data_IF_004776059023
#
_entry.id   IF_004776059023
#
_cell.length_a   1.000
_cell.length_b   1.000
_cell.length_c   1.000
_cell.angle_alpha   90.00
_cell.angle_beta   90.00
_cell.angle_gamma   90.00
#
_symmetry.space_group_name_H-M   'P 1'
#
loop_
_entity.id
_entity.type
_entity.pdbx_description
1 polymer ?
#
# COMPACT_ATOMS: atom_id res chain seq x y z
N UNK A 1 40.73 9.45 -6.31
CA UNK A 1 39.30 9.29 -5.47
C UNK A 1 39.05 7.47 -5.16
N UNK A 2 39.26 6.38 -5.98
CA UNK A 2 39.12 5.15 -5.84
C UNK A 2 40.34 5.00 -5.13
N UNK A 3 41.65 5.09 -5.47
CA UNK A 3 42.81 4.47 -5.34
C UNK A 3 42.70 5.10 -3.69
N UNK A 4 42.64 6.12 -3.31
CA UNK A 4 42.82 6.57 -2.00
C UNK A 4 41.89 5.97 -1.42
N UNK A 5 40.77 5.82 -1.35
CA UNK A 5 39.46 5.43 -0.54
C UNK A 5 39.87 3.62 -0.03
N UNK A 6 40.31 2.90 -1.39
CA UNK A 6 41.43 1.69 -0.79
C UNK A 6 42.09 1.74 0.35
N UNK A 7 43.05 2.96 -0.25
CA UNK A 7 44.34 3.13 1.00
C UNK A 7 43.79 3.63 2.39
N UNK A 8 42.60 4.13 2.37
CA UNK A 8 41.78 4.50 4.05
C UNK A 8 41.51 3.64 4.12
N UNK A 9 40.70 2.52 3.31
CA UNK A 9 40.10 1.12 4.13
C UNK A 9 41.51 0.49 4.55
N UNK A 10 42.26 0.28 3.48
CA UNK A 10 43.38 -0.77 3.93
C UNK A 10 44.28 -0.48 5.88
N UNK A 11 44.48 1.34 5.47
CA UNK A 11 45.31 1.40 6.67
C UNK A 11 44.50 1.90 8.18
N UNK A 12 43.36 2.12 7.70
CA UNK A 12 41.93 1.95 8.70
C UNK A 12 41.40 0.42 9.53
N UNK A 13 41.88 -0.66 8.89
CA UNK A 13 41.11 -1.87 8.68
C UNK A 13 39.77 -1.91 8.79
N UNK A 14 39.06 -1.10 7.99
CA UNK A 14 37.61 -0.88 8.17
C UNK A 14 36.89 -2.20 7.53
N UNK A 15 35.64 -2.17 8.47
CA UNK A 15 35.09 -3.39 7.91
C UNK A 15 34.37 -3.52 6.98
N UNK A 16 34.44 -4.34 5.92
CA UNK A 16 34.09 -4.46 4.30
C UNK A 16 33.04 -5.90 4.21
N UNK A 17 32.22 -5.17 3.95
CA UNK A 17 31.07 -6.41 3.11
C UNK A 17 31.25 -6.51 1.32
N UNK A 18 31.50 -7.56 0.36
CA UNK A 18 31.62 -7.56 -0.58
C UNK A 18 30.08 -7.75 -1.34
N UNK A 19 29.73 -6.74 -2.35
CA UNK A 19 28.83 -6.84 -2.82
C UNK A 19 28.56 -7.39 -4.61
N UNK A 20 28.54 -8.58 -4.74
CA UNK A 20 28.45 -9.29 -5.95
C UNK A 20 27.18 -9.47 -7.08
N UNK A 21 27.06 -8.21 -8.60
CA UNK A 21 26.12 -8.90 -8.94
C UNK A 21 26.56 -9.32 -10.70
N UNK A 22 25.58 -9.78 -10.95
CA UNK A 22 25.50 -10.15 -12.48
C UNK A 22 25.36 -9.13 -13.79
N UNK A 23 26.14 -8.72 -14.14
CA UNK A 23 25.96 -8.04 -15.66
C UNK A 23 26.17 -8.44 -16.97
N UNK A 24 25.95 -7.76 -17.74
CA UNK A 24 25.76 -8.32 -19.20
C UNK A 24 26.44 -7.27 -20.09
N UNK A 25 27.56 -7.44 -20.49
CA UNK A 25 28.64 -6.58 -21.48
C UNK A 25 28.01 -6.19 -22.68
N UNK A 26 28.43 -5.29 -23.67
CA UNK A 26 27.43 -5.17 -25.04
C UNK A 26 27.72 -6.12 -26.04
N UNK A 27 29.09 -6.91 -25.51
CA UNK A 27 29.88 -7.91 -26.41
C UNK A 27 28.66 -9.62 -26.19
N UNK A 28 27.81 -9.85 -25.25
CA UNK A 28 27.07 -10.84 -24.94
C UNK A 28 27.94 -11.77 -23.44
N UNK A 29 29.14 -11.22 -23.18
CA UNK A 29 29.98 -11.92 -21.97
C UNK A 29 29.17 -11.74 -20.40
N UNK A 30 29.03 -12.74 -20.11
CA UNK A 30 28.90 -12.45 -18.63
C UNK A 30 30.22 -11.62 -17.76
N UNK A 31 29.44 -11.14 -16.79
CA UNK A 31 30.64 -10.10 -16.24
C UNK A 31 30.16 -10.11 -14.80
N UNK A 32 30.90 -9.49 -13.71
CA UNK A 32 30.16 -9.64 -12.31
C UNK A 32 30.83 -8.37 -12.16
N UNK A 33 30.18 -7.30 -11.45
CA UNK A 33 30.16 -6.20 -11.00
C UNK A 33 30.40 -6.51 -9.24
N UNK A 34 31.43 -5.91 -9.16
CA UNK A 34 31.87 -5.98 -7.73
C UNK A 34 32.36 -4.62 -7.03
N UNK A 35 31.08 -4.86 -6.00
CA UNK A 35 31.37 -3.31 -5.25
C UNK A 35 31.83 -3.94 -3.72
N UNK A 36 32.44 -2.43 -2.99
CA UNK A 36 32.71 -2.76 -1.35
C UNK A 36 31.55 -1.69 -1.33
N UNK A 37 31.79 -1.86 0.26
CA UNK A 37 30.90 -1.05 1.49
C UNK A 37 31.59 -1.08 2.50
N UNK A 38 32.02 0.29 2.78
CA UNK A 38 32.78 0.86 3.86
C UNK A 38 32.90 1.76 4.18
N UNK A 39 32.66 2.53 5.74
CA UNK A 39 33.29 3.41 6.33
C UNK A 39 34.14 3.98 6.52
N UNK A 40 34.72 5.29 5.80
CA UNK A 40 36.24 6.11 5.68
C UNK A 40 36.26 7.21 6.69
N UNK A 41 37.44 6.96 7.55
CA UNK A 41 37.77 8.34 8.06
C UNK A 41 36.52 8.11 9.41
N UNK A 42 36.23 7.13 9.99
CA UNK A 42 35.37 7.42 10.55
C UNK A 42 34.15 7.92 10.99
N UNK A 43 33.78 8.14 9.41
CA UNK A 43 32.28 8.64 8.97
C UNK A 43 31.21 7.41 9.52
N UNK A 44 30.32 7.72 10.01
CA UNK A 44 29.01 7.16 10.21
C UNK A 44 28.01 6.39 9.14
N UNK A 45 28.18 7.43 7.92
CA UNK A 45 27.90 6.64 6.78
C UNK A 45 28.46 5.80 5.72
N UNK A 46 28.62 4.58 5.69
CA UNK A 46 29.70 3.82 5.05
C UNK A 46 29.01 4.08 3.60
N UNK A 47 30.12 3.94 2.92
CA UNK A 47 29.92 4.52 1.33
C UNK A 47 29.84 3.45 0.07
N UNK A 48 28.94 2.67 -0.25
CA UNK A 48 29.34 1.69 -0.95
C UNK A 48 29.96 2.39 -2.57
N UNK A 49 31.21 1.62 -3.02
CA UNK A 49 31.58 2.07 -4.52
C UNK A 49 31.83 0.92 -5.48
N UNK A 50 31.97 1.04 -6.76
CA UNK A 50 32.26 -0.04 -7.78
C UNK A 50 33.67 -0.36 -7.21
N UNK A 51 34.23 -1.28 -6.90
CA UNK A 51 35.55 -1.94 -7.03
C UNK A 51 36.22 -2.64 -8.51
N UNK A 52 35.37 -3.35 -9.04
CA UNK A 52 35.91 -3.91 -10.60
C UNK A 52 34.65 -4.35 -11.09
N UNK A 53 34.82 -4.11 -12.54
CA UNK A 53 34.03 -5.26 -13.46
C UNK A 53 34.59 -6.26 -14.39
N UNK A 54 34.35 -7.66 -13.81
CA UNK A 54 35.14 -8.91 -13.72
C UNK A 54 34.70 -9.45 -15.24
N UNK A 55 35.55 -9.42 -16.26
CA UNK A 55 34.91 -10.71 -17.27
C UNK A 55 35.09 -12.78 -16.61
N UNK A 56 34.00 -13.04 -16.96
CA UNK A 56 34.05 -14.45 -16.37
C UNK A 56 33.67 -15.19 -17.58
N UNK A 57 34.98 -16.00 -17.42
CA UNK A 57 35.14 -17.11 -18.67
C UNK A 57 34.55 -18.42 -17.94
N UNK A 58 33.82 -18.35 -17.26
CA UNK A 58 32.83 -19.90 -16.34
C UNK A 58 32.26 -19.05 -15.70
N UNK A 59 30.89 -19.70 -15.53
CA UNK A 59 29.49 -19.63 -14.48
C UNK A 59 29.71 -20.36 -13.52
N UNK A 60 30.56 -21.45 -13.15
CA UNK A 60 30.99 -22.33 -11.73
C UNK A 60 30.90 -21.30 -10.26
N UNK A 61 30.64 -21.66 -9.69
CA UNK A 61 31.14 -21.07 -8.41
C UNK A 61 32.44 -20.76 -7.96
N UNK A 62 33.21 -21.81 -7.75
CA UNK A 62 34.58 -22.20 -7.62
C UNK A 62 34.98 -20.73 -8.84
N UNK A 63 34.78 -20.66 -9.98
CA UNK A 63 35.47 -20.13 -10.37
C UNK A 63 35.34 -18.39 -10.26
N UNK A 64 33.78 -18.24 -9.93
CA UNK A 64 33.30 -16.74 -9.53
C UNK A 64 34.20 -16.16 -8.61
N UNK A 65 34.03 -17.45 -7.20
CA UNK A 65 34.75 -17.19 -5.70
C UNK A 65 36.22 -16.40 -6.28
N UNK A 66 37.14 -17.37 -7.23
CA UNK A 66 38.36 -17.16 -7.56
C UNK A 66 38.40 -15.85 -8.43
N UNK A 67 37.40 -15.39 -8.93
CA UNK A 67 37.45 -14.10 -9.50
C UNK A 67 37.09 -12.80 -8.99
N UNK A 68 36.52 -13.18 -8.16
CA UNK A 68 36.47 -11.70 -6.80
C UNK A 68 37.25 -11.65 -5.76
N UNK A 69 37.97 -12.88 -5.42
CA UNK A 69 39.21 -13.00 -4.29
C UNK A 69 40.65 -12.23 -5.56
N UNK A 70 40.80 -12.57 -6.80
CA UNK A 70 41.69 -12.14 -7.73
C UNK A 70 41.55 -10.57 -8.05
N UNK A 71 39.86 -10.12 -8.29
CA UNK A 71 40.04 -8.72 -7.65
C UNK A 71 40.32 -8.18 -6.39
N UNK A 72 39.93 -8.59 -5.51
CA UNK A 72 40.38 -7.84 -4.10
C UNK A 72 41.85 -7.74 -3.61
N UNK A 73 42.47 -8.99 -4.46
CA UNK A 73 44.40 -9.29 -4.16
C UNK A 73 44.62 -8.04 -5.24
N UNK A 74 44.46 -8.01 -6.58
CA UNK A 74 44.79 -7.03 -7.38
C UNK A 74 44.43 -5.73 -7.33
N UNK A 75 43.22 -5.18 -6.19
CA UNK A 75 43.31 -4.00 -5.65
C UNK A 75 44.23 -3.27 -4.15
N UNK A 76 44.72 -4.43 -3.88
CA UNK A 76 45.79 -4.67 -2.80
C UNK A 76 45.26 -4.69 -1.15
N UNK A 77 44.48 -5.71 -1.29
CA UNK A 77 44.20 -6.65 -0.04
C UNK A 77 44.96 -7.87 0.05
N UNK A 78 45.22 -8.39 1.00
CA UNK A 78 45.98 -9.80 1.25
C UNK A 78 44.81 -10.73 1.87
N UNK A 79 45.30 -11.78 1.60
CA UNK A 79 43.86 -12.93 2.65
C UNK A 79 44.42 -12.53 3.75
N UNK A 80 45.37 -12.12 4.67
CA UNK A 80 45.13 -12.20 6.37
C UNK A 80 44.56 -10.93 6.60
N UNK A 81 44.32 -9.25 5.85
CA UNK A 81 43.72 -8.82 5.88
C UNK A 81 42.29 -9.02 5.96
N UNK A 82 42.01 -9.31 4.88
CA UNK A 82 40.40 -10.36 4.63
C UNK A 82 39.91 -11.29 5.97
N UNK A 83 40.96 -11.72 6.01
CA UNK A 83 40.24 -12.70 7.31
C UNK A 83 40.09 -11.75 8.23
N UNK A 84 40.30 -10.61 8.72
CA UNK A 84 40.59 -9.57 9.71
C UNK A 84 38.57 -8.52 8.92
N UNK A 85 38.77 -8.29 7.88
CA UNK A 85 38.22 -7.10 7.84
C UNK A 85 36.78 -7.47 6.77
N UNK A 86 36.52 -9.15 6.56
CA UNK A 86 35.62 -9.14 5.21
C UNK A 86 34.55 -9.54 6.42
N UNK A 87 33.73 -8.66 6.36
CA UNK A 87 32.97 -9.29 7.42
C UNK A 87 31.18 -9.72 6.49
N UNK A 88 31.10 -9.66 5.16
CA UNK A 88 30.02 -9.69 4.45
C UNK A 88 29.96 -10.25 3.25
N UNK A 89 28.85 -11.09 2.34
CA UNK A 89 29.02 -11.84 0.99
C UNK A 89 27.34 -11.18 0.56
N UNK A 90 27.09 -10.33 -0.56
CA UNK A 90 26.06 -10.06 -0.39
C UNK A 90 25.61 -10.16 -2.15
N UNK A 91 24.65 -11.25 -2.78
CA UNK A 91 24.45 -10.93 -3.96
C UNK A 91 23.46 -11.82 -4.62
N UNK A 92 22.93 -12.14 -5.73
CA UNK A 92 21.47 -12.58 -5.87
C UNK A 92 21.03 -14.00 -5.31
N UNK A 93 20.14 -14.22 -5.28
CA UNK A 93 19.53 -15.93 -4.86
C UNK A 93 19.93 -16.70 -5.54
N UNK A 94 20.87 -17.13 -6.79
CA UNK A 94 21.21 -17.67 -7.70
C UNK A 94 22.20 -18.63 -7.05
N UNK A 95 21.79 -20.45 -7.10
CA UNK A 95 22.26 -21.37 -6.57
C UNK A 95 23.68 -20.85 -6.65
N UNK A 96 24.19 -20.56 -7.58
CA UNK A 96 25.93 -20.56 -7.72
C UNK A 96 26.39 -19.59 -7.12
N UNK A 97 25.77 -18.31 -6.96
CA UNK A 97 25.90 -17.18 -5.65
C UNK A 97 25.48 -17.59 -4.13
N UNK A 98 24.30 -18.10 -3.38
CA UNK A 98 24.20 -18.20 -2.61
C UNK A 98 23.65 -19.47 -2.19
N UNK A 99 24.04 -20.45 -2.89
CA UNK A 99 23.76 -21.98 -3.29
C UNK A 99 24.58 -22.20 -1.15
N UNK A 100 23.76 -22.98 -0.60
CA UNK A 100 23.85 -23.42 0.79
C UNK A 100 24.84 -24.76 0.38
N UNK A 101 25.00 -25.51 -0.30
CA UNK A 101 26.75 -26.65 -0.34
C UNK A 101 27.84 -26.17 -1.38
N UNK A 102 27.49 -25.23 -2.20
CA UNK A 102 28.44 -25.25 -3.47
C UNK A 102 28.51 -23.67 -3.84
N UNK A 103 28.07 -22.99 -3.59
CA UNK A 103 27.54 -21.14 -3.88
C UNK A 103 28.87 -21.04 -3.46
N UNK A 104 28.98 -19.47 -4.14
CA UNK A 104 30.38 -18.30 -3.71
C UNK A 104 30.33 -18.40 -2.71
N UNK A 105 29.32 -17.72 -2.06
CA UNK A 105 28.90 -17.28 -0.77
C UNK A 105 29.57 -18.44 0.26
N UNK A 106 29.33 -19.89 -0.22
CA UNK A 106 29.78 -21.10 0.70
C UNK A 106 30.75 -21.53 0.69
N UNK A 107 31.46 -21.12 -0.46
CA UNK A 107 33.10 -21.05 -0.38
C UNK A 107 34.14 -20.14 -0.02
N UNK A 108 33.98 -19.12 -0.16
CA UNK A 108 33.72 -17.45 0.38
C UNK A 108 33.78 -18.16 2.46
N UNK A 109 32.91 -18.65 2.76
CA UNK A 109 32.67 -18.81 4.19
C UNK A 109 33.54 -20.30 4.61
N UNK A 110 33.53 -20.64 3.61
CA UNK A 110 34.72 -22.18 4.10
C UNK A 110 36.01 -21.74 4.29
N UNK A 111 36.29 -20.54 3.68
CA UNK A 111 37.98 -19.52 4.08
C UNK A 111 37.63 -18.88 4.76
N UNK A 112 36.44 -18.23 4.72
CA UNK A 112 36.53 -16.92 5.72
C UNK A 112 35.61 -16.75 6.68
N UNK A 113 35.15 -17.93 7.81
CA UNK A 113 34.34 -18.50 8.33
C UNK A 113 33.42 -17.45 9.04
N UNK A 114 33.57 -16.00 9.71
CA UNK A 114 33.38 -14.82 10.19
C UNK A 114 31.78 -14.71 9.24
N UNK A 115 32.27 -14.81 7.66
CA UNK A 115 31.11 -13.59 6.87
C UNK A 115 29.99 -14.02 7.13
N UNK A 116 29.32 -12.97 7.11
CA UNK A 116 27.66 -13.29 7.26
C UNK A 116 26.77 -12.88 5.41
N UNK A 117 26.75 -14.38 5.25
CA UNK A 117 25.98 -14.77 3.80
C UNK A 117 24.34 -13.74 3.85
N UNK A 118 24.57 -12.34 2.86
CA UNK A 118 23.12 -12.07 2.43
C UNK A 118 22.43 -12.33 1.42
N UNK A 119 21.17 -12.61 1.59
CA UNK A 119 20.68 -12.96 0.00
C UNK A 119 20.30 -11.46 -0.21
N UNK A 120 20.52 -10.81 -1.52
CA UNK A 120 19.81 -9.37 -1.70
C UNK A 120 18.35 -9.40 -1.39
N UNK A 121 17.67 -8.70 -0.88
CA UNK A 121 16.50 -8.48 -0.38
C UNK A 121 15.50 -8.20 -1.90
N UNK A 122 15.94 -7.42 -3.29
CA UNK A 122 15.47 -6.87 -4.19
C UNK A 122 15.18 -7.95 -5.06
N UNK A 123 16.42 -8.92 -5.04
CA UNK A 123 15.66 -10.03 -5.61
C UNK A 123 15.15 -10.94 -5.15
N UNK A 124 14.91 -11.19 -3.78
CA UNK A 124 14.05 -12.22 -2.46
C UNK A 124 12.48 -11.92 -2.65
N UNK A 125 12.08 -10.42 -3.37
CA UNK A 125 10.75 -10.68 -3.30
C UNK A 125 10.45 -10.58 -5.05
N UNK A 126 11.29 -10.84 -6.10
CA UNK A 126 11.08 -11.70 -7.53
C UNK A 126 10.31 -10.44 -8.08
N UNK A 127 10.82 -9.35 -7.85
CA UNK A 127 9.94 -8.05 -8.37
C UNK A 127 9.23 -8.08 -10.21
N UNK A 128 10.18 -9.08 -10.73
CA UNK A 128 10.03 -9.06 -11.94
C UNK A 128 9.01 -10.68 -12.29
N UNK A 129 8.14 -11.20 -10.96
CA UNK A 129 7.52 -11.83 -11.31
C UNK A 129 5.89 -11.71 -11.75
N UNK A 130 5.17 -12.61 -12.74
CA UNK A 130 3.75 -12.03 -13.07
C UNK A 130 3.28 -12.07 -11.87
N UNK A 131 2.93 -13.28 -10.85
CA UNK A 131 2.40 -13.03 -9.68
C UNK A 131 2.25 -12.00 -8.80
N UNK A 132 3.73 -11.45 -8.90
CA UNK A 132 3.93 -10.17 -8.08
C UNK A 132 2.90 -9.01 -8.34
N UNK A 133 3.47 -9.25 -9.93
CA UNK A 133 3.06 -7.86 -10.88
C UNK A 133 1.32 -7.95 -10.44
N UNK A 134 0.88 -8.93 -11.17
CA UNK A 134 -0.98 -8.93 -10.76
C UNK A 134 -1.33 -8.74 -9.17
N UNK A 135 -0.51 -9.05 -8.52
CA UNK A 135 -1.34 -8.93 -6.84
C UNK A 135 -1.05 -7.37 -6.54
N UNK A 136 0.08 -6.66 -7.10
CA UNK A 136 0.49 -5.19 -6.94
C UNK A 136 -0.44 -4.25 -7.72
N UNK A 137 -0.95 -4.79 -8.96
CA UNK A 137 -1.83 -4.26 -9.69
C UNK A 137 -3.48 -4.20 -8.91
N UNK A 138 -3.76 -5.36 -8.63
CA UNK A 138 -5.15 -5.40 -7.84
C UNK A 138 -5.28 -4.50 -6.75
N UNK A 139 -4.06 -4.43 -5.78
CA UNK A 139 -3.65 -3.43 -4.47
C UNK A 139 -3.98 -1.96 -5.10
N UNK A 140 -3.16 -2.01 -6.07
CA UNK A 140 -3.09 -0.52 -6.75
C UNK A 140 -4.81 0.14 -7.20
N UNK A 141 -5.43 -0.71 -7.83
CA UNK A 141 -6.56 -0.82 -8.48
C UNK A 141 -7.63 -0.27 -7.04
N UNK A 142 -7.60 -1.42 -5.54
CA UNK A 142 -8.35 -0.96 -4.83
C UNK A 142 -7.80 0.17 -3.97
N UNK A 143 -6.69 0.77 -3.71
CA UNK A 143 -6.14 1.84 -3.06
C UNK A 143 -6.26 3.23 -4.04
N UNK A 144 -6.32 2.80 -5.34
CA UNK A 144 -7.32 4.43 -6.27
C UNK A 144 -8.52 4.19 -5.91
N UNK A 145 -9.22 3.30 -5.69
CA UNK A 145 -10.99 3.29 -5.11
C UNK A 145 -10.84 4.20 -3.78
N UNK A 146 -9.84 3.73 -3.04
CA UNK A 146 -10.01 4.31 -1.98
C UNK A 146 -9.82 5.42 -1.52
N UNK A 147 -8.70 5.88 -2.41
CA UNK A 147 -8.33 7.33 -2.68
C UNK A 147 -9.73 7.94 -3.05
N UNK A 148 -9.92 8.05 -4.23
CA UNK A 148 -11.06 8.68 -4.69
C UNK A 148 -12.33 8.91 -3.80
N UNK A 149 -12.63 7.65 -3.27
CA UNK A 149 -13.65 8.08 -1.58
C UNK A 149 -13.32 9.03 -0.81
N UNK A 150 -11.87 8.98 -0.20
CA UNK A 150 -11.42 9.95 0.36
C UNK A 150 -11.52 10.90 0.12
N UNK A 151 -10.79 11.54 -0.94
CA UNK A 151 -11.02 13.12 -1.61
C UNK A 151 -12.71 13.39 -1.45
N UNK A 152 -13.42 12.49 -2.10
CA UNK A 152 -15.09 12.94 -1.91
C UNK A 152 -15.61 13.44 -0.41
N UNK A 153 -14.91 12.22 0.67
CA UNK A 153 -15.80 12.56 1.89
C UNK A 153 -15.03 13.59 2.62
N UNK A 154 -13.47 14.51 1.66
CA UNK A 154 -13.16 16.02 2.45
C UNK A 154 -13.78 16.69 2.42
N UNK A 155 -14.81 16.89 0.97
CA UNK A 155 -15.63 18.04 1.02
C UNK A 155 -16.67 17.87 1.67
N UNK A 156 -16.47 19.35 2.46
CA UNK A 156 -17.18 20.16 3.29
C UNK A 156 -18.65 20.48 3.04
N UNK A 157 -19.13 20.34 1.86
CA UNK A 157 -21.11 19.95 1.64
C UNK A 157 -21.49 18.89 1.47
N UNK A 158 -20.43 17.72 2.07
CA UNK A 158 -21.64 16.32 2.27
C UNK A 158 -22.33 15.55 3.46
N UNK A 159 -23.38 15.66 3.33
CA UNK A 159 -24.25 15.50 4.26
C UNK A 159 -24.01 14.14 4.24
N UNK A 160 -24.72 13.88 5.91
CA UNK A 160 -24.54 12.52 6.57
C UNK A 160 -25.05 11.73 5.37
N UNK A 161 -26.50 11.41 5.00
CA UNK A 161 -26.98 10.27 3.87
C UNK A 161 -26.16 10.36 2.33
N UNK A 162 -25.58 11.52 1.61
CA UNK A 162 -24.85 11.67 0.74
C UNK A 162 -23.72 10.78 0.63
N UNK A 163 -23.21 11.12 1.85
CA UNK A 163 -21.88 10.33 2.75
C UNK A 163 -21.97 8.69 2.23
N UNK A 164 -23.08 8.42 3.20
CA UNK A 164 -23.96 6.79 3.19
C UNK A 164 -23.85 6.36 1.49
N UNK A 165 -24.12 6.74 0.76
CA UNK A 165 -24.61 6.56 -0.35
C UNK A 165 -23.24 6.45 -1.22
N UNK A 166 -22.75 7.01 -0.90
CA UNK A 166 -20.97 7.41 -1.80
C UNK A 166 -20.21 6.44 -0.81
N UNK A 167 -19.85 6.03 0.11
CA UNK A 167 -19.92 4.84 0.90
C UNK A 167 -20.21 3.64 0.25
N UNK A 168 -21.40 3.68 0.27
CA UNK A 168 -21.73 2.09 -0.49
C UNK A 168 -21.56 1.89 -1.69
N UNK A 169 -21.32 2.77 -2.91
CA UNK A 169 -21.68 2.98 -4.01
C UNK A 169 -19.45 2.13 -4.30
N UNK A 170 -18.97 3.15 -3.36
CA UNK A 170 -17.72 2.65 -3.47
C UNK A 170 -17.28 1.11 -2.88
N UNK A 171 -18.09 0.73 -1.83
CA UNK A 171 -18.03 -0.45 -1.13
C UNK A 171 -18.59 -1.51 -2.89
N UNK A 172 -19.51 -1.31 -3.25
CA UNK A 172 -19.86 -2.01 -4.13
C UNK A 172 -18.98 -1.87 -5.49
N UNK A 173 -17.89 -0.85 -6.28
CA UNK A 173 -17.13 -0.47 -6.65
C UNK A 173 -15.87 -1.59 -6.49
N UNK A 174 -15.20 -1.58 -4.98
CA UNK A 174 -14.14 -2.42 -4.83
C UNK A 174 -14.64 -3.97 -4.67
N UNK A 175 -16.35 -4.56 -4.66
CA UNK A 175 -16.71 -5.92 -4.62
C UNK A 175 -17.17 -6.18 -6.01
N UNK A 176 -17.04 -5.16 -7.30
CA UNK A 176 -16.94 -5.62 -8.61
C UNK A 176 -15.40 -5.92 -9.17
N UNK A 177 -14.41 -5.49 -8.59
CA UNK A 177 -13.35 -6.05 -9.08
C UNK A 177 -13.14 -7.90 -9.47
N UNK A 178 -13.80 -8.42 -8.61
CA UNK A 178 -14.05 -10.13 -8.75
C UNK A 178 -14.81 -10.24 -10.22
N UNK A 179 -15.40 -9.68 -10.97
CA UNK A 179 -15.89 -9.91 -12.55
C UNK A 179 -15.37 -8.40 -13.54
N UNK A 180 -15.07 -7.49 -13.24
CA UNK A 180 -14.62 -6.24 -14.17
C UNK A 180 -13.03 -5.85 -13.24
N UNK A 181 -12.00 -6.57 -13.74
CA UNK A 181 -10.68 -5.75 -13.05
C UNK A 181 -10.43 -4.31 -13.80
N UNK A 182 -9.57 -4.10 -12.28
CA UNK A 182 -9.32 -2.44 -12.30
C UNK A 182 -8.06 -2.03 -13.47
N UNK A 183 -8.10 -0.89 -13.81
CA UNK A 183 -7.17 -0.46 -14.88
C UNK A 183 -5.60 -1.51 -14.50
N UNK A 184 -5.42 -1.06 -13.77
CA UNK A 184 -3.65 -1.89 -12.90
C UNK A 184 -3.59 -3.00 -13.44
N UNK A 185 -5.20 -3.83 -13.40
CA UNK A 185 -5.39 -5.39 -13.24
C UNK A 185 -5.48 -5.85 -14.79
N UNK A 186 -5.89 -4.99 -16.05
CA UNK A 186 -5.61 -4.76 -16.77
C UNK A 186 -4.27 -5.02 -17.28
N UNK A 187 -3.72 -3.89 -16.96
CA UNK A 187 -2.29 -3.36 -18.00
C UNK A 187 -1.52 -4.40 -17.14
N UNK A 188 -1.65 -5.19 -15.91
CA UNK A 188 -0.82 -6.25 -15.67
C UNK A 188 -0.93 -7.71 -16.36
N UNK A 189 -2.23 -7.93 -17.31
CA UNK A 189 -2.50 -8.91 -17.68
C UNK A 189 -1.96 -8.72 -19.41
N UNK A 190 -2.30 -7.69 -19.48
CA UNK A 190 -1.56 -7.41 -21.07
C UNK A 190 0.07 -7.59 -20.75
N UNK A 191 0.63 -6.73 -20.01
CA UNK A 191 2.28 -7.75 -19.18
C UNK A 191 2.46 -9.14 -19.35
N UNK A 192 1.43 -9.46 -19.09
CA UNK A 192 1.40 -11.51 -18.91
C UNK A 192 1.41 -11.88 -20.24
N UNK A 193 0.88 -11.48 -21.56
CA UNK A 193 0.97 -11.32 -23.22
C UNK A 193 1.79 -11.70 -23.75
N UNK A 194 2.95 -10.31 -22.92
CA UNK A 194 4.40 -10.17 -23.86
C UNK A 194 5.29 -10.34 -23.04
N UNK A 195 4.81 -10.85 -22.16
CA UNK A 195 5.99 -11.72 -20.56
C UNK A 195 7.09 -9.79 -20.76
N UNK A 196 6.67 -8.92 -20.46
CA UNK A 196 7.47 -7.59 -20.46
C UNK A 196 6.64 -6.54 -19.76
N UNK A 197 6.99 -5.69 -18.58
CA UNK A 197 6.48 -4.52 -18.08
C UNK A 197 7.41 -3.84 -17.96
N UNK A 198 6.77 -2.09 -18.13
CA UNK A 198 7.70 -0.99 -18.09
C UNK A 198 9.16 -1.35 -19.04
N UNK A 199 9.12 -2.13 -19.51
CA UNK A 199 11.18 -2.64 -20.38
C UNK A 199 11.49 -3.23 -19.73
N UNK A 200 10.99 -4.25 -18.78
CA UNK A 200 11.52 -5.32 -17.77
C UNK A 200 11.13 -6.60 -18.12
N UNK A 201 11.77 -7.42 -18.89
CA UNK A 201 11.49 -8.91 -18.76
C UNK A 201 10.76 -9.39 -17.45
N UNK A 202 9.49 -10.34 -17.76
CA UNK A 202 8.74 -10.67 -16.69
C UNK A 202 9.58 -12.27 -16.63
N UNK A 203 9.12 -12.98 -15.54
CA UNK A 203 9.30 -14.08 -15.33
C UNK A 203 8.37 -14.67 -14.72
N UNK A 204 8.04 -16.71 -15.10
CA UNK A 204 6.82 -16.91 -14.00
C UNK A 204 7.58 -17.53 -12.75
N UNK A 205 7.82 -17.18 -11.95
CA UNK A 205 8.17 -17.79 -10.56
C UNK A 205 7.47 -17.67 -9.51
N UNK A 206 7.48 -18.44 -8.64
CA UNK A 206 6.46 -19.10 -6.99
C UNK A 206 6.68 -17.55 -6.17
N UNK A 207 6.18 -16.86 -6.67
CA UNK A 207 5.79 -15.53 -6.07
C UNK A 207 4.23 -16.04 -5.31
N UNK A 208 3.85 -15.13 -3.61
CA UNK A 208 3.31 -15.92 -3.47
C UNK A 208 1.54 -15.17 -3.79
N UNK A 209 0.56 -15.70 -4.26
CA UNK A 209 -0.69 -15.04 -5.12
C UNK A 209 -1.69 -15.02 -4.21
N UNK A 210 -1.85 -13.20 -4.38
CA UNK A 210 -2.84 -12.88 -3.19
C UNK A 210 -4.37 -13.64 -4.27
N UNK A 211 -4.88 -14.37 -2.76
CA UNK A 211 -6.36 -14.81 -3.26
C UNK A 211 -7.31 -13.54 -3.51
N UNK A 212 -7.61 -13.04 -4.64
CA UNK A 212 -8.60 -11.76 -5.06
C UNK A 212 -9.91 -11.61 -4.89
N UNK A 213 -10.44 -12.72 -4.72
CA UNK A 213 -11.74 -12.87 -4.45
C UNK A 213 -11.61 -12.88 -2.51
N UNK A 214 -10.94 -13.13 -1.73
CA UNK A 214 -10.34 -13.33 -0.40
C UNK A 214 -10.47 -12.02 0.26
N UNK A 215 -9.69 -11.14 -0.78
CA UNK A 215 -8.69 -9.95 -0.61
C UNK A 215 -10.13 -8.86 -0.71
N UNK A 216 -10.60 -8.82 -1.72
CA UNK A 216 -11.46 -7.80 -1.89
C UNK A 216 -12.56 -8.19 -1.35
N UNK A 217 -13.17 -9.42 -0.52
CA UNK A 217 -14.21 -9.28 0.36
C UNK A 217 -13.48 -8.77 1.58
N UNK A 218 -12.39 -8.66 2.09
CA UNK A 218 -11.45 -8.67 3.71
C UNK A 218 -11.57 -7.15 3.42
N UNK A 219 -11.04 -6.34 2.35
CA UNK A 219 -11.64 -4.56 2.18
C UNK A 219 -12.66 -4.44 2.36
N UNK A 220 -13.07 -4.97 1.64
CA UNK A 220 -14.95 -4.82 2.06
C UNK A 220 -15.68 -4.73 3.10
N UNK A 221 -15.91 -5.89 3.66
CA UNK A 221 -16.20 -6.41 4.64
C UNK A 221 -15.43 -4.96 5.63
N UNK A 222 -14.33 -5.15 6.02
CA UNK A 222 -13.36 -4.13 6.69
C UNK A 222 -14.01 -2.35 6.51
N UNK A 223 -14.22 -1.92 5.61
CA UNK A 223 -14.69 -0.59 5.09
C UNK A 223 -16.20 -0.86 5.73
N UNK A 224 -17.69 -2.02 5.39
CA UNK A 224 -18.78 -2.46 6.14
C UNK A 224 -18.72 -1.74 7.66
N UNK A 225 -18.05 -2.46 8.31
CA UNK A 225 -17.45 -2.88 9.37
C UNK A 225 -17.23 -1.13 10.08
N UNK A 226 -16.16 -0.52 9.43
CA UNK A 226 -15.63 0.91 10.05
C UNK A 226 -16.40 2.25 9.74
N UNK A 227 -16.73 1.87 8.31
CA UNK A 227 -17.89 3.34 8.00
C UNK A 227 -19.18 3.40 8.32
N UNK A 228 -19.75 1.95 8.69
CA UNK A 228 -21.01 2.13 8.92
C UNK A 228 -21.83 1.79 10.30
N UNK A 229 -20.89 2.99 11.21
CA UNK A 229 -20.81 3.02 13.06
C UNK A 229 -21.05 4.54 12.98
N UNK A 230 -21.49 4.53 13.95
CA UNK A 230 -21.64 5.78 15.11
C UNK A 230 -20.25 6.13 16.05
N UNK A 231 -19.52 4.60 16.24
CA UNK A 231 -18.61 5.27 16.82
C UNK A 231 -17.12 4.03 16.82
N UNK A 232 -16.15 4.07 17.56
CA UNK A 232 -14.81 3.76 17.23
C UNK A 232 -14.85 2.30 17.25
N UNK A 233 -14.14 0.96 16.73
CA UNK A 233 -14.56 -0.54 16.80
C UNK A 233 -13.56 -0.98 18.30
N UNK A 234 -13.65 -0.66 19.32
CA UNK A 234 -13.39 -1.49 20.49
C UNK A 234 -14.37 -1.41 21.99
N UNK A 235 -15.60 -2.18 20.88
CA UNK A 235 -16.65 -2.46 21.62
C UNK A 235 -17.20 -3.93 22.22
N UNK A 236 -17.42 -3.97 23.15
CA UNK A 236 -18.35 -5.90 23.10
C UNK A 236 -19.00 -5.88 21.94
N UNK A 237 -18.99 -7.48 21.82
CA UNK A 237 -20.37 -7.48 20.83
C UNK A 237 -21.58 -7.31 20.45
N UNK A 238 -21.98 -7.05 21.88
CA UNK A 238 -23.14 -6.77 22.09
C UNK A 238 -23.52 -5.00 21.79
N UNK A 239 -22.73 -4.62 22.09
CA UNK A 239 -22.31 -3.26 22.33
C UNK A 239 -22.01 -2.28 20.73
N UNK A 240 -21.26 -3.59 19.92
CA UNK A 240 -21.07 -2.89 18.51
C UNK A 240 -22.45 -3.40 17.92
N UNK A 241 -23.47 -4.03 18.01
CA UNK A 241 -24.70 -4.54 17.33
C UNK A 241 -25.50 -3.55 17.46
N UNK A 242 -25.80 -3.16 18.53
CA UNK A 242 -26.62 -2.05 19.04
C UNK A 242 -26.62 -0.72 18.12
N UNK A 243 -24.94 -0.26 18.16
CA UNK A 243 -24.41 0.76 17.46
C UNK A 243 -24.36 0.99 15.75
N UNK A 244 -24.51 -0.39 15.23
CA UNK A 244 -24.88 -0.29 13.52
C UNK A 244 -26.48 -0.28 13.48
N UNK A 245 -27.09 -0.71 14.47
CA UNK A 245 -28.25 -0.60 14.48
C UNK A 245 -28.91 0.63 14.68
N UNK A 246 -28.35 1.29 15.59
CA UNK A 246 -28.32 3.38 15.19
C UNK A 246 -28.25 3.80 14.36
N UNK A 247 -27.11 3.15 13.83
CA UNK A 247 -26.61 3.82 12.51
C UNK A 247 -27.70 3.99 11.20
N UNK A 248 -27.77 2.37 11.09
CA UNK A 248 -28.47 1.90 10.07
C UNK A 248 -30.10 2.93 10.52
N UNK A 249 -30.74 2.87 11.45
CA UNK A 249 -31.86 3.85 11.93
C UNK A 249 -31.87 4.92 11.77
N UNK A 250 -30.69 5.73 11.78
CA UNK A 250 -30.43 7.27 11.94
C UNK A 250 -30.27 7.39 10.60
N UNK A 251 -30.16 6.82 9.45
CA UNK A 251 -29.33 6.33 7.88
C UNK A 251 -31.00 6.47 7.21
N UNK A 252 -32.17 5.53 7.45
CA UNK A 252 -33.14 5.14 6.83
C UNK A 252 -34.45 6.09 7.21
N UNK A 253 -33.91 6.89 8.76
CA UNK A 253 -34.73 8.16 9.35
C UNK A 253 -34.39 9.28 8.28
N UNK A 254 -33.09 9.46 7.82
CA UNK A 254 -33.00 10.39 6.81
C UNK A 254 -32.79 10.01 5.62
N UNK A 255 -33.19 9.52 5.17
CA UNK A 255 -33.71 8.90 4.05
C UNK A 255 -34.61 8.93 3.14
N UNK A 256 -36.60 9.07 4.37
CA UNK A 256 -37.75 9.50 4.12
C UNK A 256 -38.08 10.77 3.62
N UNK A 257 -36.96 11.31 3.60
CA UNK A 257 -36.68 13.62 3.65
C UNK A 257 -35.82 13.24 2.22
N UNK A 258 -35.81 12.28 1.72
CA UNK A 258 -36.06 11.89 0.02
C UNK A 258 -36.70 11.71 -0.75
N UNK A 259 -37.35 12.65 -1.92
CA UNK A 259 -38.78 12.15 -2.63
C UNK A 259 -38.91 10.90 -3.27
N UNK A 260 -37.12 10.24 -3.65
CA UNK A 260 -36.88 9.45 -4.59
C UNK A 260 -37.49 8.22 -3.53
N UNK A 261 -36.98 8.09 -2.34
CA UNK A 261 -37.19 7.09 -1.49
C UNK A 261 -38.49 6.66 -0.87
N UNK A 262 -39.81 7.48 -1.48
CA UNK A 262 -41.11 7.18 -0.99
C UNK A 262 -42.05 6.10 -1.39
N UNK A 263 -42.44 5.44 -1.04
CA UNK A 263 -43.76 4.86 -1.33
C UNK A 263 -45.11 5.52 -1.54
N UNK A 264 -44.97 5.97 -3.02
CA UNK A 264 -46.70 6.71 -3.38
C UNK A 264 -47.86 6.30 -3.00
N UNK A 265 -47.85 5.10 -3.12
CA UNK A 265 -49.37 4.41 -2.65
C UNK A 265 -49.45 4.38 -1.28
N UNK A 266 -48.61 5.09 -0.29
CA UNK A 266 -48.72 5.20 0.92
C UNK A 266 -48.51 6.93 1.81
N UNK A 267 -49.33 7.08 1.76
CA UNK A 267 -49.90 8.48 2.24
C UNK A 267 -49.18 8.67 3.54
N UNK A 268 -48.82 7.82 4.49
CA UNK A 268 -48.32 7.80 5.85
C UNK A 268 -46.73 7.60 5.95
N UNK A 269 -46.14 6.87 4.61
CA UNK A 269 -45.07 6.42 4.51
C UNK A 269 -43.99 7.83 5.07
N UNK A 270 -42.87 7.23 5.76
CA UNK A 270 -42.00 8.06 6.41
C UNK A 270 -42.56 9.01 7.60
N UNK A 271 -43.76 8.75 8.36
CA UNK A 271 -44.44 9.37 9.48
C UNK A 271 -43.88 9.14 11.02
N UNK A 272 -43.19 7.94 10.24
CA UNK A 272 -42.42 7.58 12.13
C UNK A 272 -41.41 7.95 12.19
N UNK A 273 -40.44 7.76 11.05
CA UNK A 273 -39.02 8.13 10.92
C UNK A 273 -39.00 9.38 11.37
N UNK A 274 -39.57 10.37 10.71
CA UNK A 274 -39.72 11.87 10.68
C UNK A 274 -40.11 12.19 12.15
N UNK A 275 -40.45 11.41 13.18
CA UNK A 275 -41.41 11.89 14.32
C UNK A 275 -40.14 11.95 15.49
N UNK A 276 -39.58 10.25 14.78
CA UNK A 276 -38.37 9.66 15.78
C UNK A 276 -37.15 10.47 15.15
N UNK A 277 -36.71 10.93 13.86
CA UNK A 277 -35.75 11.81 13.70
C UNK A 277 -35.94 13.31 14.43
N UNK A 278 -37.04 13.56 14.80
CA UNK A 278 -37.23 14.92 15.64
C UNK A 278 -36.79 14.88 17.44
N UNK A 279 -37.07 13.54 17.58
CA UNK A 279 -36.58 13.41 19.06
C UNK A 279 -35.56 13.47 19.01
N UNK A 280 -34.61 12.81 18.01
CA UNK A 280 -32.85 12.87 18.17
C UNK A 280 -32.44 14.49 18.00
N UNK A 281 -32.94 15.12 17.00
CA UNK A 281 -32.45 16.36 17.14
C UNK A 281 -33.20 17.33 17.60
N UNK A 282 -33.97 16.64 18.30
CA UNK A 282 -34.45 17.94 19.47
C UNK A 282 -35.43 19.02 18.76
N UNK A 283 -36.32 18.90 17.35
CA UNK A 283 -36.89 19.74 16.64
C UNK A 283 -38.23 19.46 16.98
N UNK A 284 -39.22 19.83 16.96
CA UNK A 284 -40.43 20.10 17.85
C UNK A 284 -41.79 19.23 16.38
N UNK A 285 -41.70 18.20 16.63
CA UNK A 285 -42.46 17.05 16.37
C UNK A 285 -44.12 17.87 15.41
N UNK A 286 -44.57 18.30 15.96
CA UNK A 286 -45.77 18.46 15.07
C UNK A 286 -46.07 19.95 13.84
N UNK A 287 -45.04 20.59 14.32
CA UNK A 287 -44.47 21.21 13.50
C UNK A 287 -43.56 20.56 12.32
N UNK A 288 -42.46 19.67 12.43
CA UNK A 288 -42.48 19.03 11.30
C UNK A 288 -42.83 17.92 10.81
N UNK A 289 -44.01 17.66 11.56
CA UNK A 289 -44.89 16.68 11.13
C UNK A 289 -45.74 17.31 9.38
N UNK A 290 -46.38 18.46 10.83
CA UNK A 290 -47.11 19.08 9.16
C UNK A 290 -46.50 19.53 8.56
N UNK A 291 -45.28 20.01 7.86
CA UNK A 291 -44.46 20.63 7.37
C UNK A 291 -44.03 18.78 6.24
N UNK A 292 -43.61 18.20 7.37
CA UNK A 292 -43.46 16.59 5.93
C UNK A 292 -44.50 16.36 5.29
N UNK A 293 -46.13 16.30 6.10
CA UNK A 293 -46.96 16.37 5.16
C UNK A 293 -47.55 17.04 3.84
N UNK A 294 -47.57 18.68 3.91
CA UNK A 294 -47.29 19.37 3.18
C UNK A 294 -46.23 19.10 1.98
N UNK A 295 -44.59 18.81 2.25
CA UNK A 295 -43.69 18.56 1.79
C UNK A 295 -43.93 17.49 0.54
N UNK A 296 -45.25 16.34 1.31
CA UNK A 296 -45.34 15.38 0.60
C UNK A 296 -46.30 15.75 -0.46
N UNK A 297 -47.34 16.32 -0.22
CA UNK A 297 -48.28 16.69 -0.84
C UNK A 297 -47.87 17.60 -2.03
N UNK A 298 -47.02 18.38 -2.02
CA UNK A 298 -45.90 19.42 -3.69
C UNK A 298 -45.38 17.99 -3.81
N UNK A 299 -45.15 16.98 -3.87
CA UNK A 299 -44.01 15.78 -4.33
C UNK A 299 -42.98 16.10 -3.89
N UNK A 300 -42.15 16.72 -3.00
CA UNK A 300 -41.24 17.34 -2.40
C UNK A 300 -40.53 18.06 -3.68
N UNK A 301 -41.25 19.42 -4.21
CA UNK A 301 -41.23 19.89 -4.97
C UNK A 301 -41.00 21.47 -3.85
N UNK A 302 -41.52 21.88 -2.84
CA UNK A 302 -41.61 22.79 -2.07
C UNK A 302 -41.61 22.84 -0.63
N UNK A 303 -40.14 23.08 0.05
CA UNK A 303 -40.07 23.17 1.14
C UNK A 303 -40.58 23.57 2.21
N UNK A 304 -41.92 23.42 2.78
CA UNK A 304 -42.07 24.65 3.83
C UNK A 304 -41.58 24.82 5.08
N UNK A 305 -42.11 26.13 5.44
CA UNK A 305 -41.14 26.76 6.93
C UNK A 305 -40.87 25.93 7.81
N UNK A 306 -42.21 25.38 8.25
CA UNK A 306 -42.35 24.30 9.68
C UNK A 306 -41.55 22.88 9.28
N UNK A 307 -40.66 22.56 8.34
CA UNK A 307 -39.94 21.17 8.11
C UNK A 307 -38.63 22.03 7.73
N UNK A 308 -38.13 23.74 7.07
CA UNK A 308 -37.10 24.04 7.78
C UNK A 308 -35.51 23.48 8.54
N UNK A 309 -36.55 23.84 9.92
CA UNK A 309 -35.61 23.26 11.07
C UNK A 309 -35.27 21.99 11.00
N UNK A 310 -36.17 20.97 10.52
CA UNK A 310 -35.85 19.87 10.56
C UNK A 310 -34.26 19.61 9.30
N UNK A 311 -34.59 19.85 8.51
CA UNK A 311 -33.67 19.97 7.44
C UNK A 311 -32.09 20.32 7.04
N UNK A 312 -32.73 21.57 8.14
CA UNK A 312 -31.12 22.17 8.49
C UNK A 312 -30.58 21.61 9.95
N UNK A 313 -30.80 20.75 10.64
CA UNK A 313 -30.51 20.25 11.85
C UNK A 313 -29.94 18.98 10.95
N UNK A 314 -29.88 18.19 10.24
CA UNK A 314 -29.74 17.23 9.49
C UNK A 314 -28.59 17.35 8.82
N UNK A 315 -28.34 18.45 7.47
CA UNK A 315 -27.67 19.44 6.62
C UNK A 315 -26.26 19.66 7.90
N UNK A 316 -26.64 20.08 9.23
CA UNK A 316 -25.44 20.20 10.16
C UNK A 316 -24.91 19.09 10.18
N UNK A 317 -25.07 18.03 10.01
CA UNK A 317 -24.47 16.34 10.61
C UNK A 317 -23.68 16.33 9.65
N UNK A 318 -22.15 16.70 9.84
CA UNK A 318 -20.76 16.64 8.86
C UNK A 318 -21.03 15.45 9.46
N UNK A 319 -20.29 14.38 8.32
CA UNK A 319 -19.55 13.08 8.31
C UNK A 319 -18.09 12.69 8.44
N UNK A 320 -17.21 13.89 8.36
CA UNK A 320 -15.96 14.08 8.33
C UNK A 320 -15.71 15.33 9.38
N UNK A 321 -14.84 15.50 9.98
CA UNK A 321 -13.63 16.23 10.46
C UNK A 321 -12.81 17.32 9.72
N UNK A 322 -13.10 17.18 7.95
CA UNK A 322 -11.67 17.75 7.36
C UNK A 322 -11.69 19.24 7.46
N UNK A 323 -12.63 19.93 7.99
CA UNK A 323 -12.87 21.78 8.34
C UNK A 323 -11.28 21.82 9.63
N UNK A 324 -11.39 21.02 10.39
CA UNK A 324 -10.45 20.87 11.46
C UNK A 324 -9.43 20.24 11.25
N UNK A 325 -9.37 20.00 9.89
CA UNK A 325 -7.46 18.85 10.03
C UNK A 325 -7.07 20.37 9.11
N UNK A 326 -7.71 20.93 7.88
CA UNK A 326 -7.24 21.84 7.11
C UNK A 326 -6.66 23.60 7.94
N UNK A 327 -7.34 23.35 9.01
CA UNK A 327 -7.29 24.63 10.39
C UNK A 327 -5.50 23.87 10.46
N UNK A 328 -5.58 23.09 11.07
CA UNK A 328 -3.69 22.46 11.44
C UNK A 328 -2.78 22.62 10.81
N UNK A 329 -3.55 22.08 9.66
CA UNK A 329 -1.66 22.63 8.26
C UNK A 329 -1.67 23.80 7.85
N UNK A 330 -2.91 24.79 8.45
CA UNK A 330 -2.53 26.22 8.04
C UNK A 330 -1.60 26.97 9.07
N UNK A 331 -1.63 26.36 10.37
CA UNK A 331 -0.87 27.31 11.25
C UNK A 331 0.25 26.25 11.68
N UNK A 332 0.37 25.45 10.97
CA UNK A 332 2.20 24.33 11.13
C UNK A 332 2.51 25.05 10.21
N UNK A 333 2.52 26.00 9.41
CA UNK A 333 3.25 26.79 8.07
C UNK A 333 3.46 28.05 8.65
N UNK A 334 3.11 28.43 9.59
CA UNK A 334 2.93 29.83 10.33
C UNK A 334 3.81 30.37 11.40
N UNK A 335 4.68 29.37 11.40
CA UNK A 335 5.68 28.88 13.02
C UNK A 335 7.26 28.56 12.05
#
# INVERSE_FOLDING_TARGET
MKKELLKKIIENKSKIPVLADESTSVGHKSTLIVFLKASVDGDMEPIAFPLDLVELDSMSAAHIKEQIMGCLLKNGFTVELLREILIGFCSDGASVMLGVKSGVGKLLQDDFPGIILWHCLNHRHCLNHINFLKSLALMADVLTELKNLSEILQNRKTTLPKAHDIMTTYVKRIESFNRYPGQHAVDASQAEEVMEFKGEELRVGRSPIIDSAQFIRAVADNMKERLFTTTANRAQASVAANRKEAYNSLINQMAVLNPDNWDHDNPRFGDNEVRALCDVLHVNQQEAHLGFTEYKASGGRNIPNQMKKLLMAVDTLSPSNADCEGVQHNEQHQN
#
